data_IF_358219020166
#
_entry.id   IF_358219020166
#
_cell.length_a   1.000
_cell.length_b   1.000
_cell.length_c   1.000
_cell.angle_alpha   90.00
_cell.angle_beta   90.00
_cell.angle_gamma   90.00
#
_symmetry.space_group_name_H-M   'P 1'
#
loop_
_entity.id
_entity.type
_entity.pdbx_description
1 polymer ?
#
# COMPACT_ATOMS: atom_id res chain seq x y z
N UNK A 1 14.31 3.27 -35.54
CA UNK A 1 14.81 2.53 -34.68
C UNK A 1 14.23 3.24 -33.14
N UNK A 2 13.28 3.09 -32.14
CA UNK A 2 12.74 3.82 -31.01
C UNK A 2 12.35 2.46 -30.35
N UNK A 3 13.36 1.82 -29.54
CA UNK A 3 13.00 0.98 -28.18
C UNK A 3 13.54 2.00 -26.99
N UNK A 4 13.07 2.59 -25.82
CA UNK A 4 12.77 1.64 -25.23
C UNK A 4 11.33 2.78 -24.28
N UNK A 5 10.06 2.29 -24.36
CA UNK A 5 8.88 2.27 -23.13
C UNK A 5 8.72 1.64 -22.17
N UNK A 6 9.46 2.14 -21.28
CA UNK A 6 9.20 1.13 -19.93
C UNK A 6 7.50 1.64 -19.32
N UNK A 7 6.94 0.93 -20.23
CA UNK A 7 5.50 1.33 -19.58
C UNK A 7 5.76 -0.30 -18.95
N UNK A 8 5.84 -0.62 -18.20
CA UNK A 8 5.17 -1.91 -17.00
C UNK A 8 4.15 -0.73 -16.00
N UNK A 9 2.75 -0.43 -16.57
CA UNK A 9 1.60 -0.22 -15.64
C UNK A 9 1.52 -1.33 -15.19
N UNK A 10 1.38 -2.27 -13.71
CA UNK A 10 1.44 -3.54 -14.04
C UNK A 10 -0.18 -3.76 -14.38
N UNK A 11 -0.60 -4.41 -15.21
CA UNK A 11 -1.99 -4.71 -15.20
C UNK A 11 -2.22 -5.24 -13.84
N UNK A 12 -3.76 -4.81 -13.35
CA UNK A 12 -4.29 -4.88 -12.44
C UNK A 12 -4.42 -6.42 -12.44
N UNK A 13 -4.11 -7.32 -11.43
CA UNK A 13 -4.20 -8.86 -11.60
C UNK A 13 -6.16 -9.04 -11.19
N UNK A 14 -6.62 -9.82 -12.28
CA UNK A 14 -7.90 -10.38 -11.49
C UNK A 14 -7.78 -10.60 -9.97
N UNK A 15 -8.78 -10.35 -9.33
CA UNK A 15 -8.47 -10.38 -8.41
C UNK A 15 -8.58 -12.38 -7.64
N UNK A 16 -7.32 -12.30 -6.98
CA UNK A 16 -7.34 -12.87 -5.51
C UNK A 16 -5.63 -13.34 -5.36
N UNK A 17 -5.10 -12.63 -4.43
CA UNK A 17 -4.55 -13.18 -3.41
C UNK A 17 -5.31 -12.24 -1.82
N UNK A 18 -6.03 -11.78 -2.01
CA UNK A 18 -7.37 -10.80 -0.29
C UNK A 18 -6.20 -11.26 0.85
N UNK A 19 -7.02 -12.12 1.05
CA UNK A 19 -7.25 -12.94 2.40
C UNK A 19 -5.55 -12.91 3.14
N UNK A 20 -4.69 -13.99 1.80
CA UNK A 20 -3.47 -14.49 2.94
C UNK A 20 -2.49 -13.38 3.08
N UNK A 21 -2.33 -12.24 1.98
CA UNK A 21 -1.56 -11.01 2.25
C UNK A 21 -2.50 -10.29 3.91
N UNK A 22 -3.55 -10.28 4.20
CA UNK A 22 -4.19 -9.31 4.77
C UNK A 22 -3.58 -10.74 6.32
N UNK A 23 -3.70 -11.78 5.98
CA UNK A 23 -3.06 -12.71 7.29
C UNK A 23 -1.67 -12.68 7.51
N UNK A 24 -1.02 -12.30 7.02
CA UNK A 24 0.97 -12.55 6.73
C UNK A 24 1.19 -11.04 7.14
N UNK A 25 0.06 -10.21 6.66
CA UNK A 25 0.51 -8.60 7.63
C UNK A 25 -0.18 -8.56 8.66
N UNK A 26 -0.56 -9.53 8.99
CA UNK A 26 -1.53 -9.63 10.85
C UNK A 26 -2.39 -8.48 10.96
N UNK A 27 -2.61 -8.25 9.91
CA UNK A 27 -3.75 -7.01 9.61
C UNK A 27 -4.74 -6.89 10.68
N UNK A 28 -5.26 -7.79 11.44
CA UNK A 28 -6.10 -8.05 12.34
C UNK A 28 -5.97 -7.83 13.63
N UNK A 29 -4.67 -8.27 14.21
CA UNK A 29 -3.84 -8.37 15.78
C UNK A 29 -2.91 -6.75 15.33
N UNK A 30 -2.76 -5.79 14.38
CA UNK A 30 -2.50 -4.63 14.36
C UNK A 30 -3.32 -3.88 14.90
N UNK A 31 -4.53 -3.91 13.98
CA UNK A 31 -5.97 -3.27 14.32
C UNK A 31 -6.50 -3.03 15.83
N UNK A 32 -6.62 -4.16 16.45
CA UNK A 32 -6.99 -4.95 17.69
C UNK A 32 -5.77 -4.52 18.89
N UNK A 33 -4.51 -3.90 18.16
CA UNK A 33 -3.66 -3.06 18.93
C UNK A 33 -4.10 -1.72 19.50
N UNK A 34 -4.73 -1.21 18.71
CA UNK A 34 -5.52 0.00 18.38
C UNK A 34 -6.39 0.41 19.22
N UNK A 35 -6.47 -0.28 20.35
CA UNK A 35 -7.98 -0.16 21.40
C UNK A 35 -8.80 0.71 21.92
N UNK A 36 -7.92 2.31 21.32
CA UNK A 36 -8.05 3.46 21.86
C UNK A 36 -8.15 4.15 20.59
N UNK A 37 -8.79 3.61 19.38
CA UNK A 37 -9.14 4.24 17.79
C UNK A 37 -10.86 4.61 17.81
N UNK A 38 -10.79 5.01 17.37
CA UNK A 38 -12.77 4.93 16.80
C UNK A 38 -12.62 3.51 15.73
N UNK A 39 -13.93 3.11 15.42
CA UNK A 39 -13.60 2.39 14.42
C UNK A 39 -13.88 2.92 12.96
N UNK A 40 -14.31 4.24 12.74
CA UNK A 40 -13.44 4.89 11.64
C UNK A 40 -12.17 4.73 11.47
N UNK A 41 -11.32 5.31 12.69
CA UNK A 41 -10.05 5.45 12.71
C UNK A 41 -9.39 4.04 11.91
N UNK A 42 -9.43 2.62 12.89
CA UNK A 42 -9.57 1.69 12.56
C UNK A 42 -9.84 1.06 11.09
N UNK A 43 -10.42 1.29 10.39
CA UNK A 43 -11.00 1.35 9.08
C UNK A 43 -9.83 1.77 8.05
N UNK A 44 -9.97 2.90 8.37
CA UNK A 44 -9.09 4.08 7.25
C UNK A 44 -7.39 3.47 7.73
N UNK A 45 -7.25 2.99 8.30
CA UNK A 45 -5.58 2.48 8.83
C UNK A 45 -5.61 0.77 8.06
N UNK A 46 -6.31 0.04 8.18
CA UNK A 46 -7.06 -0.98 7.32
C UNK A 46 -6.61 -1.18 6.07
N UNK A 47 -7.32 0.21 5.93
CA UNK A 47 -7.34 -0.04 3.76
C UNK A 47 -6.12 1.23 3.42
N UNK A 48 -5.59 1.92 4.37
CA UNK A 48 -4.01 1.97 3.99
C UNK A 48 -3.07 0.76 3.85
N UNK A 49 -3.16 -0.29 5.00
CA UNK A 49 -2.56 -0.96 5.03
C UNK A 49 -2.67 -2.08 3.49
N UNK A 50 -3.89 -2.40 3.61
CA UNK A 50 -4.56 -3.24 2.07
C UNK A 50 -3.61 -2.93 0.88
N UNK A 51 -3.88 -1.21 0.80
CA UNK A 51 -3.49 -0.47 -0.13
C UNK A 51 -2.06 -0.66 -0.71
N UNK A 52 -1.14 -0.75 0.68
CA UNK A 52 0.03 -0.73 0.30
C UNK A 52 0.71 -2.37 0.14
N UNK A 53 0.14 -3.29 0.85
CA UNK A 53 0.10 -4.68 0.90
C UNK A 53 -0.37 -4.82 -0.32
N UNK A 54 -1.22 -4.63 -1.23
CA UNK A 54 -1.72 -4.90 -3.24
C UNK A 54 -0.51 -4.43 -3.95
N UNK A 55 -0.18 -2.94 -3.30
CA UNK A 55 0.68 -2.83 -4.75
C UNK A 55 2.64 -2.97 -4.49
N UNK A 56 2.42 -3.66 -2.86
CA UNK A 56 3.89 -4.15 -2.86
C UNK A 56 4.06 -5.82 -3.52
N UNK A 57 2.56 -6.50 -3.40
CA UNK A 57 2.97 -7.76 -3.88
C UNK A 57 2.79 -7.29 -5.60
N UNK A 58 2.37 -6.25 -6.16
CA UNK A 58 2.61 -6.13 -7.38
C UNK A 58 4.27 -6.19 -8.19
N UNK A 59 5.05 -5.64 -6.98
CA UNK A 59 6.57 -5.77 -7.39
C UNK A 59 7.20 -7.12 -6.75
N UNK A 60 6.15 -7.90 -6.58
CA UNK A 60 6.58 -9.68 -5.70
C UNK A 60 7.21 -9.29 -4.21
N UNK A 61 6.46 -8.41 -3.33
CA UNK A 61 6.73 -8.39 -1.92
C UNK A 61 5.29 -8.43 -1.29
N UNK A 62 5.62 -10.19 -1.01
CA UNK A 62 4.06 -10.72 -0.63
C UNK A 62 4.05 -10.66 1.28
N UNK A 63 5.38 -10.60 1.86
CA UNK A 63 5.67 -10.13 3.14
C UNK A 63 5.73 -9.01 3.52
N UNK A 64 5.45 -9.28 5.03
CA UNK A 64 6.27 -7.65 5.93
C UNK A 64 7.40 -7.94 5.92
N UNK A 65 8.37 -9.08 6.61
CA UNK A 65 9.36 -8.75 6.51
C UNK A 65 10.36 -8.92 5.22
N UNK A 66 9.82 -8.82 4.28
CA UNK A 66 10.49 -8.19 3.03
C UNK A 66 10.37 -6.43 2.86
N UNK A 67 9.64 -5.88 3.79
CA UNK A 67 9.83 -4.56 3.12
C UNK A 67 10.69 -3.36 4.20
N UNK A 68 11.29 -2.99 3.34
CA UNK A 68 12.63 -2.22 3.73
C UNK A 68 12.69 -0.57 3.67
N UNK A 69 13.15 0.12 4.23
CA UNK A 69 13.08 1.80 3.93
C UNK A 69 12.94 2.10 2.15
N UNK A 70 13.59 0.84 1.60
CA UNK A 70 13.68 1.56 0.39
C UNK A 70 12.43 1.31 -0.61
N UNK A 71 11.94 0.01 -0.08
CA UNK A 71 10.13 -0.41 -0.53
C UNK A 71 9.65 0.80 -0.42
N UNK A 72 9.33 1.61 0.79
CA UNK A 72 8.49 1.96 1.72
C UNK A 72 8.89 3.81 0.98
N UNK A 73 10.14 4.19 0.70
CA UNK A 73 10.49 5.75 0.28
C UNK A 73 9.63 5.27 -1.33
N UNK A 74 10.19 3.95 -2.00
CA UNK A 74 9.63 3.89 -3.65
C UNK A 74 8.06 4.33 -3.48
N UNK A 75 7.27 3.58 -2.45
CA UNK A 75 5.60 3.59 -2.25
C UNK A 75 4.99 5.06 -1.72
N UNK A 76 5.95 5.84 -1.13
CA UNK A 76 5.67 7.21 -0.87
C UNK A 76 5.79 8.13 -2.38
N UNK A 77 6.98 7.65 -3.43
CA UNK A 77 7.10 8.35 -4.71
C UNK A 77 5.86 8.11 -5.41
N UNK A 78 5.59 6.97 -5.26
CA UNK A 78 5.12 6.31 -6.30
C UNK A 78 3.60 7.23 -5.82
N UNK A 79 2.92 7.13 -4.71
CA UNK A 79 1.54 8.04 -4.06
C UNK A 79 1.63 9.48 -4.91
N UNK A 80 3.24 10.16 -4.77
CA UNK A 80 3.10 11.39 -5.04
C UNK A 80 2.87 12.09 -6.85
N UNK A 81 3.48 10.37 -7.79
CA UNK A 81 3.90 11.16 -8.85
C UNK A 81 2.75 10.03 -10.04
N UNK A 82 2.17 8.85 -9.24
CA UNK A 82 1.96 8.14 -10.53
C UNK A 82 -0.24 7.96 -10.30
N UNK A 83 -0.44 7.83 -11.49
CA UNK A 83 -1.77 7.98 -11.90
C UNK A 83 -2.82 6.84 -12.18
N UNK A 84 -1.73 6.44 -11.67
CA UNK A 84 -2.61 5.00 -10.37
C UNK A 84 -2.70 4.62 -9.51
N UNK A 85 -1.66 5.91 -8.63
CA UNK A 85 -1.73 5.59 -6.90
C UNK A 85 -3.16 5.79 -5.91
N UNK A 86 -4.29 6.42 -6.87
CA UNK A 86 -5.35 6.41 -6.19
C UNK A 86 -6.66 7.04 -7.35
N UNK A 87 -7.86 6.24 -7.01
CA UNK A 87 -8.85 6.43 -7.68
C UNK A 87 -8.99 8.01 -8.62
N UNK A 88 -8.20 9.21 -8.30
CA UNK A 88 -8.51 10.24 -8.93
C UNK A 88 -6.56 10.91 -9.15
N UNK A 89 -6.14 10.05 -9.37
CA UNK A 89 -4.61 10.05 -10.02
C UNK A 89 -3.89 10.38 -8.95
N UNK A 90 -2.40 11.13 -8.29
CA UNK A 90 -1.50 11.15 -7.50
C UNK A 90 -2.13 11.73 -6.17
N UNK A 91 -1.83 11.13 -4.95
CA UNK A 91 -2.30 11.09 -3.37
C UNK A 91 -1.69 12.57 -3.61
N UNK A 92 -2.33 13.13 -2.87
CA UNK A 92 -2.37 15.04 -2.24
C UNK A 92 -1.97 14.50 -0.61
N UNK A 93 -1.04 15.67 -0.52
CA UNK A 93 0.22 15.50 0.78
C UNK A 93 -0.28 15.06 2.15
N UNK A 94 -1.79 15.49 2.33
CA UNK A 94 -2.33 14.86 3.50
C UNK A 94 -2.47 13.39 3.37
N UNK A 95 -2.74 12.78 2.04
CA UNK A 95 -3.02 11.64 1.99
C UNK A 95 -1.87 10.83 2.13
N UNK A 96 -0.96 11.11 1.70
CA UNK A 96 0.72 10.46 1.39
C UNK A 96 1.10 10.56 3.23
N UNK A 97 0.84 11.54 4.11
CA UNK A 97 1.56 11.88 5.24
C UNK A 97 0.24 10.69 6.29
N UNK A 98 -0.95 11.01 5.93
CA UNK A 98 -1.30 9.60 6.96
C UNK A 98 -1.12 8.06 6.44
N UNK A 99 -0.99 8.16 5.11
CA UNK A 99 -0.88 6.65 4.93
C UNK A 99 1.18 6.25 5.43
N UNK A 100 2.18 6.99 5.31
CA UNK A 100 3.14 7.36 6.13
C UNK A 100 3.14 7.42 7.38
N UNK A 101 2.19 7.38 7.72
CA UNK A 101 2.14 7.05 9.89
C UNK A 101 1.63 6.01 9.57
N UNK A 102 0.86 5.23 9.07
CA UNK A 102 0.08 3.69 8.97
C UNK A 102 1.42 2.78 9.25
N UNK A 103 1.98 3.09 8.37
CA UNK A 103 3.14 2.12 7.88
C UNK A 103 4.56 2.67 8.70
N UNK A 104 4.38 3.44 9.93
CA UNK A 104 5.24 3.86 11.26
C UNK A 104 4.89 3.59 12.32
N UNK A 105 3.70 2.73 12.43
CA UNK A 105 3.37 2.20 14.09
C UNK A 105 3.44 0.46 13.98
#
# INVERSE_FOLDING_TARGET
MPAHAHSHAPSRPAAAPAPVVAAEWRLEAFVTALTHSSANTVAAYRSDLEHFAGWAADLGVDTPAAVDRRLLRRYIGWLSTSADATRNGPAAARTVARKASALRR
#
